data_IF_917226755461
#
_entry.id   IF_917226755461
#
_cell.length_a   1.000
_cell.length_b   1.000
_cell.length_c   1.000
_cell.angle_alpha   90.00
_cell.angle_beta   90.00
_cell.angle_gamma   90.00
#
_symmetry.space_group_name_H-M   'P 1'
#
loop_
_entity.id
_entity.type
_entity.pdbx_description
1 polymer ?
#
# COMPACT_ATOMS: atom_id res chain seq x y z
N UNK A 1 -12.65 -33.94 -17.53
CA UNK A 1 -12.72 -35.01 -16.59
C UNK A 1 -12.23 -35.40 -15.38
N UNK A 2 -11.03 -34.69 -15.02
CA UNK A 2 -10.56 -35.00 -13.66
C UNK A 2 -11.46 -33.63 -12.64
N UNK A 3 -12.01 -32.48 -13.58
CA UNK A 3 -12.37 -31.52 -12.74
C UNK A 3 -14.31 -31.82 -12.14
N UNK A 4 -14.79 -32.79 -13.16
CA UNK A 4 -15.99 -33.47 -12.42
C UNK A 4 -16.08 -34.34 -12.13
N UNK A 5 -14.82 -35.00 -11.62
CA UNK A 5 -14.46 -36.13 -10.89
C UNK A 5 -14.37 -35.63 -9.31
N UNK A 6 -13.61 -34.83 -9.48
CA UNK A 6 -13.29 -33.52 -8.13
C UNK A 6 -14.76 -33.35 -7.70
N UNK A 7 -15.76 -32.77 -8.59
CA UNK A 7 -17.16 -31.73 -8.15
C UNK A 7 -17.87 -33.02 -7.62
N UNK A 8 -18.02 -33.98 -7.91
CA UNK A 8 -18.79 -35.69 -7.58
C UNK A 8 -18.16 -36.15 -6.48
N UNK A 9 -17.43 -35.67 -6.02
CA UNK A 9 -16.56 -36.33 -4.68
C UNK A 9 -16.88 -35.00 -3.26
N UNK A 10 -17.37 -33.86 -3.54
CA UNK A 10 -17.17 -32.76 -2.82
C UNK A 10 -18.64 -33.14 -2.34
N UNK A 11 -19.13 -33.48 -1.37
CA UNK A 11 -20.63 -33.41 -0.83
C UNK A 11 -20.91 -32.47 0.09
N UNK A 12 -21.38 -30.92 -0.68
CA UNK A 12 -21.55 -29.73 -0.42
C UNK A 12 -23.01 -30.14 0.86
N UNK A 13 -23.74 -31.52 0.79
CA UNK A 13 -24.56 -30.83 2.45
C UNK A 13 -24.05 -30.95 3.60
N UNK A 14 -22.78 -31.54 3.73
CA UNK A 14 -22.26 -32.01 5.07
C UNK A 14 -21.32 -30.10 5.76
N UNK A 15 -21.64 -29.12 4.63
CA UNK A 15 -21.08 -27.86 5.07
C UNK A 15 -22.43 -27.65 5.81
N UNK A 16 -22.77 -27.01 6.95
CA UNK A 16 -23.38 -26.28 7.81
C UNK A 16 -23.92 -25.62 7.38
N UNK A 17 -25.13 -25.74 6.38
CA UNK A 17 -26.27 -24.62 5.70
C UNK A 17 -26.02 -23.23 6.89
N UNK A 18 -25.48 -21.99 6.46
CA UNK A 18 -25.09 -21.17 6.71
C UNK A 18 -26.08 -20.21 8.00
N UNK A 19 -26.49 -20.69 8.85
CA UNK A 19 -27.48 -20.14 9.87
C UNK A 19 -27.18 -18.74 9.67
N UNK A 20 -28.35 -17.88 9.39
CA UNK A 20 -28.51 -16.18 9.37
C UNK A 20 -27.31 -15.70 9.93
N UNK A 21 -26.28 -15.31 9.57
CA UNK A 21 -25.26 -14.79 10.14
C UNK A 21 -25.72 -13.54 10.68
N UNK A 22 -26.28 -13.71 12.15
CA UNK A 22 -25.60 -12.26 12.69
C UNK A 22 -25.28 -11.55 12.03
N UNK A 23 -25.74 -10.31 11.40
CA UNK A 23 -24.89 -9.09 11.24
C UNK A 23 -23.56 -8.88 11.94
N UNK A 24 -21.87 -9.45 11.64
CA UNK A 24 -21.29 -9.20 12.28
C UNK A 24 -21.64 -7.97 12.96
N UNK A 25 -21.72 -7.59 13.97
CA UNK A 25 -21.07 -6.65 14.95
C UNK A 25 -20.30 -5.70 14.31
N UNK A 26 -20.65 -4.85 13.78
CA UNK A 26 -19.28 -3.92 13.50
C UNK A 26 -18.12 -3.28 14.51
N UNK A 27 -17.18 -4.25 14.85
CA UNK A 27 -16.69 -3.72 15.41
C UNK A 27 -15.84 -2.27 14.45
N UNK A 28 -16.95 -1.32 15.19
CA UNK A 28 -15.73 0.11 15.46
C UNK A 28 -14.76 -0.28 15.92
N UNK A 29 -13.73 -0.58 14.58
CA UNK A 29 -12.39 -0.32 15.13
C UNK A 29 -12.28 0.78 15.08
N UNK A 30 -12.29 1.38 16.14
CA UNK A 30 -11.85 2.95 16.60
C UNK A 30 -10.81 2.89 15.74
N UNK A 31 -10.69 3.70 14.53
CA UNK A 31 -9.69 3.70 13.65
C UNK A 31 -8.94 5.06 14.14
N UNK A 32 -7.99 4.37 14.64
CA UNK A 32 -7.44 5.92 15.12
C UNK A 32 -6.56 6.20 14.24
N UNK A 33 -6.88 7.65 13.23
CA UNK A 33 -6.63 8.34 12.55
C UNK A 33 -4.99 8.40 12.53
N UNK A 34 -4.29 7.64 11.44
CA UNK A 34 -3.68 6.97 10.87
C UNK A 34 -3.02 7.78 9.62
N UNK A 35 -3.45 8.97 9.69
CA UNK A 35 -3.68 10.04 8.38
C UNK A 35 -2.05 10.69 8.79
N UNK A 36 -1.33 10.45 8.42
CA UNK A 36 -0.22 11.65 8.31
C UNK A 36 -0.31 12.96 7.91
N UNK A 37 -1.44 13.34 7.07
CA UNK A 37 -1.66 14.56 7.04
C UNK A 37 -2.72 14.96 7.89
N UNK A 38 -3.55 14.70 8.31
CA UNK A 38 -4.17 14.84 9.95
C UNK A 38 -3.78 15.21 11.14
N UNK A 39 -2.51 14.36 11.05
CA UNK A 39 -1.72 14.68 12.07
C UNK A 39 -0.91 15.99 12.06
N UNK A 40 -0.67 16.45 11.18
CA UNK A 40 0.16 17.98 11.15
C UNK A 40 -1.01 18.62 10.93
N UNK A 41 -2.12 18.76 10.71
CA UNK A 41 -2.98 19.07 11.05
C UNK A 41 -3.74 19.94 12.78
N UNK A 42 -3.80 18.57 12.76
CA UNK A 42 -4.08 18.60 14.60
C UNK A 42 -3.42 18.59 15.59
N UNK A 43 -1.85 19.04 15.29
CA UNK A 43 -0.55 19.26 16.24
C UNK A 43 -0.33 20.71 16.00
N UNK A 44 -1.35 21.90 15.65
CA UNK A 44 -1.12 23.00 15.48
C UNK A 44 0.48 23.19 15.08
N UNK A 45 0.92 22.93 13.67
CA UNK A 45 2.01 23.29 13.36
C UNK A 45 3.26 22.67 13.62
N UNK A 46 3.17 22.07 14.47
CA UNK A 46 4.08 21.07 14.74
C UNK A 46 4.76 20.02 13.78
N UNK A 47 6.40 20.27 13.21
CA UNK A 47 6.97 19.54 11.78
C UNK A 47 7.00 18.18 12.28
N UNK A 48 6.90 17.26 11.58
CA UNK A 48 6.74 15.81 11.62
C UNK A 48 8.01 15.38 11.11
N UNK A 49 8.51 14.62 11.49
CA UNK A 49 9.66 13.93 10.67
C UNK A 49 9.29 12.33 10.06
N UNK A 50 9.51 12.46 8.21
CA UNK A 50 9.21 11.40 7.86
C UNK A 50 10.86 10.64 7.23
N UNK A 51 10.98 9.68 7.26
CA UNK A 51 12.16 9.12 6.89
C UNK A 51 11.86 7.93 6.50
N UNK A 52 12.52 7.80 5.04
CA UNK A 52 12.49 7.09 3.66
C UNK A 52 13.71 5.70 4.30
N UNK A 53 12.65 4.62 3.87
CA UNK A 53 13.34 3.31 4.12
C UNK A 53 13.89 3.13 2.96
N UNK A 54 14.59 2.58 2.01
CA UNK A 54 14.71 1.77 0.87
C UNK A 54 14.37 0.44 0.72
N UNK A 55 13.09 -0.65 0.04
CA UNK A 55 12.91 -1.67 0.56
C UNK A 55 14.22 -2.69 -0.17
N UNK A 56 14.31 -4.13 0.58
CA UNK A 56 15.52 -4.56 0.21
C UNK A 56 15.64 -4.27 -1.51
N UNK A 57 16.66 -5.22 -2.19
CA UNK A 57 17.01 -5.60 -3.31
C UNK A 57 17.38 -7.15 -3.57
N UNK A 58 16.72 -7.66 -2.18
CA UNK A 58 17.18 -9.23 -2.07
C UNK A 58 15.95 -10.05 -1.04
N UNK A 59 16.14 -11.02 -0.64
CA UNK A 59 15.44 -11.72 0.15
C UNK A 59 15.40 -11.63 1.79
N UNK A 60 16.65 -10.56 2.04
CA UNK A 60 16.81 -10.57 3.31
C UNK A 60 16.07 -9.08 3.92
N UNK A 61 15.24 -8.60 4.85
CA UNK A 61 15.11 -7.73 5.46
C UNK A 61 15.55 -7.21 6.98
N UNK A 62 16.23 -7.99 7.22
CA UNK A 62 16.57 -7.47 8.65
C UNK A 62 17.43 -6.42 8.97
N UNK A 63 18.00 -5.75 7.70
CA UNK A 63 18.49 -4.48 8.10
C UNK A 63 17.09 -3.01 7.84
N UNK A 64 16.36 -2.94 7.18
CA UNK A 64 15.35 -2.47 7.30
C UNK A 64 14.37 -2.34 8.58
N UNK A 65 14.18 -3.94 9.23
CA UNK A 65 13.39 -4.05 10.40
C UNK A 65 14.12 -3.06 11.42
N UNK A 66 15.41 -3.48 11.77
CA UNK A 66 15.81 -3.01 12.66
C UNK A 66 15.99 -1.47 12.58
N UNK A 67 16.39 -1.17 11.16
CA UNK A 67 15.85 0.90 11.23
C UNK A 67 15.01 1.35 11.34
N UNK A 68 13.72 0.35 11.26
CA UNK A 68 12.92 1.10 11.19
C UNK A 68 12.00 0.57 13.20
N UNK A 69 12.86 -0.10 13.59
CA UNK A 69 12.80 -0.25 15.40
C UNK A 69 13.65 0.83 15.73
N UNK A 70 14.77 1.08 15.36
CA UNK A 70 15.41 2.40 15.81
C UNK A 70 14.82 3.58 15.51
N UNK A 71 14.00 3.56 14.37
CA UNK A 71 13.97 5.04 14.26
C UNK A 71 12.36 5.27 14.84
N UNK A 72 11.50 4.07 15.17
CA UNK A 72 10.37 4.32 16.19
C UNK A 72 11.24 5.04 17.77
N UNK A 73 11.60 4.35 18.27
CA UNK A 73 12.47 4.72 19.22
C UNK A 73 13.06 5.95 19.20
N UNK A 74 13.07 6.22 18.10
CA UNK A 74 14.03 8.13 18.07
C UNK A 74 12.69 9.45 17.64
N UNK A 75 11.25 8.78 17.60
CA UNK A 75 10.52 9.55 17.91
C UNK A 75 9.99 10.11 16.47
N UNK A 76 10.44 9.19 15.38
CA UNK A 76 10.20 9.71 13.77
C UNK A 76 8.73 9.41 13.51
N UNK A 77 7.85 10.24 12.86
CA UNK A 77 6.41 10.16 12.82
C UNK A 77 5.79 9.61 12.07
N UNK A 78 6.99 9.19 10.49
CA UNK A 78 6.31 8.34 9.41
C UNK A 78 7.17 7.40 8.34
N UNK A 79 7.80 6.27 8.51
CA UNK A 79 8.49 5.77 7.48
C UNK A 79 7.66 5.56 5.78
N UNK A 80 8.58 6.42 5.05
CA UNK A 80 7.61 6.19 3.49
C UNK A 80 9.31 5.26 2.77
N UNK A 81 8.66 4.22 1.86
CA UNK A 81 9.22 3.26 1.02
C UNK A 81 8.87 3.89 -0.48
N UNK A 82 9.99 3.48 -0.61
CA UNK A 82 10.43 4.10 -2.21
C UNK A 82 9.98 2.88 -3.23
N UNK A 83 9.17 3.17 -4.29
CA UNK A 83 8.67 1.86 -4.91
C UNK A 83 9.49 2.09 -6.09
N UNK A 84 10.32 1.14 -6.36
CA UNK A 84 11.71 0.66 -7.39
C UNK A 84 12.90 1.83 -7.67
N UNK A 85 13.03 2.60 -6.79
CA UNK A 85 14.04 3.79 -6.79
C UNK A 85 15.12 3.21 -8.26
N UNK A 86 14.92 5.31 -9.01
CA UNK A 86 15.51 4.07 -10.07
C UNK A 86 15.34 3.41 -11.52
N UNK A 87 14.61 3.10 -11.17
CA UNK A 87 13.97 1.93 -12.17
C UNK A 87 14.57 0.53 -11.69
N UNK A 88 15.11 0.13 -10.46
CA UNK A 88 15.56 -0.89 -9.94
C UNK A 88 15.13 -1.54 -9.25
N UNK A 89 14.67 -3.02 -9.90
CA UNK A 89 13.58 -3.70 -8.76
C UNK A 89 14.25 -4.10 -7.28
N UNK A 90 13.32 -3.49 -6.24
CA UNK A 90 13.50 -3.77 -4.69
C UNK A 90 12.07 -4.51 -4.59
N UNK A 91 11.98 -4.93 -3.13
CA UNK A 91 10.40 -5.84 -2.78
C UNK A 91 9.66 -4.44 -2.69
N UNK A 92 8.50 -4.91 -2.85
CA UNK A 92 7.28 -3.95 -2.96
C UNK A 92 7.49 -3.06 -2.13
N UNK A 93 7.21 -1.72 -2.59
CA UNK A 93 6.85 -0.59 -1.23
C UNK A 93 5.97 -0.91 -0.34
N UNK A 94 4.58 -1.58 -0.73
CA UNK A 94 3.43 -1.53 0.27
C UNK A 94 3.15 -2.78 0.82
N UNK A 95 3.98 -3.89 0.23
CA UNK A 95 4.23 -4.91 1.35
C UNK A 95 5.45 -5.07 2.31
N UNK A 96 6.34 -4.08 2.02
CA UNK A 96 7.43 -3.48 3.18
C UNK A 96 6.66 -2.62 4.52
N UNK A 97 5.99 -1.54 3.58
CA UNK A 97 5.66 -0.81 4.42
C UNK A 97 3.96 -1.50 5.36
N UNK A 98 3.31 -2.60 5.24
CA UNK A 98 2.27 -3.28 5.57
C UNK A 98 2.90 -4.20 6.52
N UNK A 99 4.01 -4.59 6.45
CA UNK A 99 5.09 -5.60 7.39
C UNK A 99 5.66 -5.04 8.46
N UNK A 100 6.39 -3.25 8.26
CA UNK A 100 6.37 -2.78 9.19
C UNK A 100 5.50 -2.05 9.77
N UNK A 101 4.70 -1.48 9.68
CA UNK A 101 3.47 -1.29 10.23
C UNK A 101 2.64 -2.16 11.04
N UNK A 102 2.75 -3.40 10.60
CA UNK A 102 2.16 -4.64 11.59
C UNK A 102 3.17 -4.92 12.57
N UNK A 103 4.83 -4.90 12.32
CA UNK A 103 5.40 -5.21 13.49
C UNK A 103 5.91 -4.20 14.36
N UNK A 104 5.46 -3.12 13.79
CA UNK A 104 6.08 -1.20 14.92
C UNK A 104 4.90 -0.83 15.29
N UNK A 105 3.82 -0.63 14.79
CA UNK A 105 2.69 0.47 14.63
C UNK A 105 2.91 0.99 14.47
N UNK A 106 4.00 1.89 13.28
CA UNK A 106 4.28 2.99 12.77
C UNK A 106 3.49 3.17 11.86
N UNK A 107 3.34 4.83 11.87
CA UNK A 107 2.89 5.06 10.41
C UNK A 107 3.37 5.10 9.19
N UNK A 108 3.08 4.22 8.10
CA UNK A 108 3.60 3.92 7.06
C UNK A 108 2.61 4.87 5.87
N UNK A 109 3.94 5.24 4.92
CA UNK A 109 3.57 5.91 3.81
C UNK A 109 4.58 5.39 2.30
N UNK A 110 4.36 4.29 1.82
CA UNK A 110 4.36 3.76 0.69
C UNK A 110 4.51 4.65 -0.58
N UNK A 111 5.62 5.20 -1.42
CA UNK A 111 5.76 5.17 -2.68
C UNK A 111 4.54 4.53 -3.53
N UNK A 112 4.07 5.26 -4.29
CA UNK A 112 3.52 4.37 -5.40
C UNK A 112 3.59 4.67 -6.73
N UNK A 113 4.10 4.23 -7.87
CA UNK A 113 4.73 5.20 -9.20
C UNK A 113 3.94 4.33 -10.32
N UNK A 114 3.75 5.41 -11.49
CA UNK A 114 3.04 5.21 -12.62
C UNK A 114 4.05 3.94 -13.22
N UNK A 115 5.05 4.05 -13.45
CA UNK A 115 6.31 3.44 -14.48
C UNK A 115 5.57 1.65 -14.72
N UNK A 116 5.46 1.08 -14.03
CA UNK A 116 5.41 -0.34 -14.57
C UNK A 116 3.75 -0.85 -14.05
N UNK A 117 2.72 -0.39 -13.69
CA UNK A 117 1.53 -0.94 -13.67
C UNK A 117 0.35 0.20 -14.79
N UNK A 118 -0.85 -0.19 -15.15
CA UNK A 118 -1.85 -0.15 -15.81
C UNK A 118 -2.59 0.02 -14.82
N UNK A 119 -3.83 0.66 -15.11
CA UNK A 119 -5.07 1.71 -14.19
C UNK A 119 -5.59 -0.23 -13.23
N UNK A 120 -5.57 -1.15 -14.32
CA UNK A 120 -6.19 -2.01 -13.47
C UNK A 120 -5.10 -2.49 -12.26
N UNK A 121 -4.40 -2.78 -12.28
CA UNK A 121 -3.27 -3.27 -11.60
C UNK A 121 -2.89 -2.01 -10.40
N UNK A 122 -3.05 -1.42 -10.72
CA UNK A 122 -3.24 -0.01 -9.67
C UNK A 122 -4.05 0.30 -8.71
N UNK A 123 -5.58 0.09 -9.67
CA UNK A 123 -6.15 -0.03 -8.75
C UNK A 123 -6.62 -1.35 -7.77
N UNK A 124 -6.17 -2.32 -8.24
CA UNK A 124 -6.32 -3.77 -7.56
C UNK A 124 -5.40 -3.61 -6.37
N UNK A 125 -4.05 -3.28 -6.84
CA UNK A 125 -2.91 -2.66 -5.44
C UNK A 125 -3.35 -1.84 -4.46
N UNK A 126 -4.10 -0.82 -4.59
CA UNK A 126 -4.59 0.49 -3.52
C UNK A 126 -5.81 -0.39 -2.97
N UNK A 127 -6.55 -0.94 -3.39
CA UNK A 127 -7.59 -1.88 -2.79
C UNK A 127 -6.93 -2.86 -1.63
N UNK A 128 -6.02 -3.77 -2.26
CA UNK A 128 -5.71 -4.35 -1.33
C UNK A 128 -4.32 -3.88 -0.39
N UNK A 129 -3.89 -3.03 -0.29
CA UNK A 129 -3.29 -1.64 0.38
C UNK A 129 -4.34 -1.53 1.74
N UNK A 130 -5.21 -0.78 0.90
CA UNK A 130 -6.14 -0.59 2.14
C UNK A 130 -7.05 -1.79 3.03
N UNK A 131 -7.28 -2.76 2.48
CA UNK A 131 -8.06 -3.75 3.13
C UNK A 131 -6.80 -4.42 4.09
N UNK A 132 -5.90 -4.32 3.77
CA UNK A 132 -4.21 -4.54 4.95
C UNK A 132 -3.71 -3.32 5.71
N UNK A 133 -4.50 -1.99 6.01
CA UNK A 133 -4.66 -0.99 6.95
C UNK A 133 -3.26 0.24 6.33
N UNK A 134 -3.44 0.15 5.32
CA UNK A 134 -2.42 1.07 4.63
C UNK A 134 -3.19 2.16 4.02
N UNK A 135 -3.14 3.47 4.74
CA UNK A 135 -4.16 4.72 4.56
C UNK A 135 -3.62 5.90 3.50
N UNK A 136 -2.50 5.88 3.56
CA UNK A 136 -1.43 7.19 3.36
C UNK A 136 -0.49 6.37 2.04
N UNK A 137 -0.04 7.50 1.41
CA UNK A 137 0.59 7.15 -0.11
C UNK A 137 1.38 8.64 -0.45
N UNK A 138 2.63 8.45 -1.13
CA UNK A 138 3.35 9.23 -1.43
C UNK A 138 3.38 8.86 -3.32
N UNK A 139 2.36 9.43 -3.98
CA UNK A 139 2.06 9.44 -5.74
C UNK A 139 3.71 10.23 -6.28
N UNK A 140 3.77 9.56 -7.08
CA UNK A 140 5.05 10.06 -7.98
C UNK A 140 4.48 9.39 -9.74
N UNK A 141 5.22 9.91 -10.45
CA UNK A 141 5.18 9.25 -11.88
C UNK A 141 6.40 8.43 -12.28
N UNK A 142 7.32 8.31 -11.23
CA UNK A 142 8.64 7.39 -11.41
C UNK A 142 9.60 7.33 -12.22
N UNK A 143 10.54 7.08 -12.04
CA UNK A 143 11.85 7.13 -12.92
C UNK A 143 11.69 6.68 -13.92
N UNK A 144 12.53 7.16 -14.93
CA UNK A 144 12.56 6.09 -16.12
C UNK A 144 13.31 5.13 -16.08
N UNK A 145 12.46 3.55 -17.04
CA UNK A 145 13.50 2.18 -16.63
C UNK A 145 15.31 3.23 -17.37
N UNK A 146 15.79 2.16 -16.77
CA UNK A 146 17.64 2.56 -17.10
C UNK A 146 18.02 2.35 -18.85
N UNK A 147 18.78 2.69 -19.56
CA UNK A 147 18.95 2.37 -20.90
C UNK A 147 19.50 0.88 -20.59
N UNK A 148 20.06 0.67 -19.60
CA UNK A 148 20.70 -1.09 -19.82
C UNK A 148 19.79 -2.27 -20.00
N UNK A 149 18.56 -1.90 -19.37
CA UNK A 149 17.48 -2.85 -19.66
C UNK A 149 16.69 -2.19 -20.20
N UNK A 150 16.53 -1.20 -20.87
CA UNK A 150 15.09 -1.39 -21.91
C UNK A 150 14.88 -2.28 -22.84
N UNK A 151 15.75 -2.54 -23.48
CA UNK A 151 15.21 -4.11 -24.02
C UNK A 151 14.45 -4.94 -23.62
N UNK A 152 14.79 -5.32 -22.46
CA UNK A 152 13.99 -6.50 -22.01
C UNK A 152 12.51 -5.85 -21.06
N UNK A 153 12.74 -4.78 -20.44
CA UNK A 153 11.88 -3.97 -19.54
C UNK A 153 11.32 -3.31 -20.68
N UNK A 154 9.77 -2.65 -20.39
CA UNK A 154 9.10 -1.81 -20.78
C UNK A 154 8.18 -1.30 -20.14
N UNK A 155 8.65 -0.31 -19.86
CA UNK A 155 7.71 0.82 -19.15
C UNK A 155 5.99 0.87 -19.35
N UNK A 156 5.27 1.13 -18.70
CA UNK A 156 3.52 1.37 -18.70
C UNK A 156 3.47 2.89 -18.60
N UNK A 157 3.42 3.30 -17.94
CA UNK A 157 2.80 4.91 -18.00
C UNK A 157 1.51 4.90 -18.51
N UNK A 158 0.73 4.65 -17.84
CA UNK A 158 -1.00 4.94 -18.29
C UNK A 158 -1.20 5.77 -18.70
N UNK A 159 -0.67 6.50 -17.28
CA UNK A 159 -0.96 7.92 -16.56
C UNK A 159 0.36 8.52 -15.53
N UNK A 160 0.48 9.97 -15.37
CA UNK A 160 1.02 10.19 -14.51
C UNK A 160 0.82 10.39 -12.80
N UNK A 161 1.79 11.04 -12.40
CA UNK A 161 1.48 11.08 -10.73
C UNK A 161 -0.04 12.16 -10.83
N UNK A 162 -0.69 12.79 -11.50
CA UNK A 162 -1.66 13.53 -11.36
C UNK A 162 -3.15 12.84 -11.61
N UNK A 163 -2.82 11.87 -13.20
CA UNK A 163 -3.47 10.96 -13.45
C UNK A 163 -3.79 10.06 -12.38
N UNK A 164 -2.73 9.48 -11.59
CA UNK A 164 -2.92 8.50 -10.59
C UNK A 164 -3.22 9.39 -9.19
N UNK A 165 -3.20 10.36 -8.45
CA UNK A 165 -3.85 11.12 -7.85
C UNK A 165 -5.79 11.47 -8.04
N UNK A 166 -5.89 11.38 -9.55
CA UNK A 166 -7.24 11.29 -9.66
C UNK A 166 -7.85 10.12 -9.60
N UNK A 167 -7.23 8.95 -9.79
CA UNK A 167 -7.66 7.23 -9.64
C UNK A 167 -7.99 7.35 -8.06
N UNK A 168 -7.11 7.71 -6.88
CA UNK A 168 -7.14 8.05 -5.94
C UNK A 168 -8.94 8.72 -5.16
N UNK A 169 -8.55 9.73 -5.58
CA UNK A 169 -9.78 10.94 -5.59
C UNK A 169 -11.19 10.22 -5.84
N UNK A 170 -11.15 9.01 -6.99
CA UNK A 170 -12.33 8.83 -7.27
C UNK A 170 -12.68 7.30 -6.78
N UNK A 171 -11.62 6.39 -6.00
CA UNK A 171 -11.68 5.56 -5.12
C UNK A 171 -12.17 5.72 -3.65
N UNK A 172 -11.54 7.20 -3.34
CA UNK A 172 -11.94 7.91 -2.34
C UNK A 172 -13.43 7.86 -2.24
N UNK A 173 -14.02 8.39 -3.27
CA UNK A 173 -15.61 8.46 -3.43
C UNK A 173 -16.63 7.41 -3.64
N UNK A 174 -16.07 6.44 -3.91
CA UNK A 174 -16.34 5.07 -4.22
C UNK A 174 -16.38 3.86 -3.00
N UNK A 175 -15.31 3.72 -3.42
CA UNK A 175 -14.62 2.17 -2.52
C UNK A 175 -13.75 2.68 -1.05
N UNK A 176 -13.64 3.59 -0.76
CA UNK A 176 -12.77 4.29 0.66
C UNK A 176 -14.00 5.72 0.70
N UNK A 177 -14.75 5.51 0.70
CA UNK A 177 -16.04 6.43 1.06
C UNK A 177 -16.16 6.60 2.55
N UNK A 178 -15.80 5.32 3.09
CA UNK A 178 -16.44 5.38 4.91
C UNK A 178 -14.87 6.29 5.54
N UNK A 179 -13.73 6.00 5.19
CA UNK A 179 -12.20 6.28 5.53
C UNK A 179 -12.03 6.21 4.10
N UNK A 180 -11.93 7.91 3.79
CA UNK A 180 -10.52 8.19 3.01
C UNK A 180 -9.16 7.66 3.21
N UNK A 181 -8.29 7.04 1.83
CA UNK A 181 -7.22 7.57 2.14
C UNK A 181 -6.91 9.00 2.53
N UNK A 182 -5.52 9.16 2.30
CA UNK A 182 -4.54 9.95 2.47
C UNK A 182 -3.06 10.21 1.83
N UNK A 183 -3.29 10.87 0.71
CA UNK A 183 -1.94 11.14 -0.81
C UNK A 183 -1.47 12.44 -0.96
N UNK A 184 -0.23 12.09 -1.23
CA UNK A 184 0.05 13.45 -1.47
C UNK A 184 0.83 12.96 -3.16
N UNK A 185 1.63 14.74 -3.57
CA UNK A 185 2.51 13.67 -4.72
C UNK A 185 3.18 14.95 -5.10
N UNK A 186 4.36 14.95 -5.47
CA UNK A 186 5.26 15.53 -6.60
C UNK A 186 4.64 15.92 -7.90
N UNK A 187 4.27 17.10 -7.93
CA UNK A 187 3.90 17.56 -9.71
C UNK A 187 5.11 17.70 -10.45
N UNK A 188 5.71 17.33 -11.07
CA UNK A 188 6.66 17.55 -12.05
C UNK A 188 6.31 18.42 -13.07
#
# INVERSE_FOLDING_TARGET
EYIADLAGKLDFTQYPQTQEKAEPEKKQAATEDHSFYHKKEAEGGKKLIAVELAPPAGIDDEKLMDAAHLLQRSGVDVLTFPDSPSGRTRADSILMAEKVARETGMCVMPHICCRDKNAIAMRSQLLGAYINGIHNFLVITGDPIPSMVRTTVKSVFNFDSVGLMQILADMNEEQFAQAPVSYGGAIN
#
